data_IF_432474550691
#
_entry.id   IF_432474550691
#
_cell.length_a   1.000
_cell.length_b   1.000
_cell.length_c   1.000
_cell.angle_alpha   90.00
_cell.angle_beta   90.00
_cell.angle_gamma   90.00
#
_symmetry.space_group_name_H-M   'P 1'
#
loop_
_entity.id
_entity.type
_entity.pdbx_description
1 polymer ?
#
# COMPACT_ATOMS: atom_id res chain seq x y z
N UNK A 1 -16.51 33.46 -29.37
CA UNK A 1 -16.23 32.07 -29.89
C UNK A 1 -15.11 31.96 -28.25
N UNK A 2 -15.87 30.75 -27.16
CA UNK A 2 -14.59 30.59 -26.38
C UNK A 2 -14.67 29.04 -26.29
N UNK A 3 -13.12 28.93 -26.64
CA UNK A 3 -12.30 27.54 -26.76
C UNK A 3 -12.90 26.98 -25.27
N UNK A 4 -12.65 25.83 -25.66
CA UNK A 4 -12.90 24.40 -24.07
C UNK A 4 -11.75 24.78 -23.84
N UNK A 5 -11.66 24.69 -22.43
CA UNK A 5 -10.59 25.16 -21.89
C UNK A 5 -10.08 23.32 -21.95
N UNK A 6 -9.30 22.77 -22.34
CA UNK A 6 -8.78 21.53 -22.01
C UNK A 6 -7.66 21.70 -21.33
N UNK A 7 -7.80 21.14 -19.62
CA UNK A 7 -6.85 20.81 -19.15
C UNK A 7 -5.87 19.54 -19.24
N UNK A 8 -4.69 19.90 -19.55
CA UNK A 8 -3.65 18.54 -19.49
C UNK A 8 -4.04 18.04 -18.35
N UNK A 9 -3.91 17.13 -18.32
CA UNK A 9 -3.12 16.62 -16.67
C UNK A 9 -1.49 16.66 -16.70
N UNK A 10 -0.92 17.21 -16.03
CA UNK A 10 0.54 17.57 -16.04
C UNK A 10 1.39 16.90 -15.88
N UNK A 11 0.96 15.73 -14.55
CA UNK A 11 1.99 14.97 -13.86
C UNK A 11 0.47 13.43 -14.23
N UNK A 12 1.82 12.14 -14.70
CA UNK A 12 1.08 11.23 -14.64
C UNK A 12 1.43 10.15 -13.73
N UNK A 13 2.42 10.90 -12.75
CA UNK A 13 2.18 10.44 -11.58
C UNK A 13 2.46 11.64 -10.37
N UNK A 14 1.55 11.63 -9.63
CA UNK A 14 1.22 12.58 -8.30
C UNK A 14 2.04 11.50 -7.15
N UNK A 15 2.93 11.83 -6.79
CA UNK A 15 3.72 11.16 -5.28
C UNK A 15 2.55 10.81 -4.89
N UNK A 16 2.05 9.65 -4.69
CA UNK A 16 1.07 8.60 -3.97
C UNK A 16 1.73 8.42 -2.42
N UNK A 17 0.78 8.99 -1.42
CA UNK A 17 1.02 9.28 -0.24
C UNK A 17 0.50 8.01 0.33
N UNK A 18 0.99 7.56 1.25
CA UNK A 18 0.32 6.43 2.06
C UNK A 18 0.95 6.35 3.39
N UNK A 19 -0.09 6.20 4.63
CA UNK A 19 0.09 6.61 5.68
C UNK A 19 0.04 5.22 6.32
N UNK A 20 0.97 4.64 6.84
CA UNK A 20 1.40 3.13 7.89
C UNK A 20 1.32 3.58 9.28
N UNK A 21 0.88 2.12 9.55
CA UNK A 21 0.93 2.45 11.09
C UNK A 21 1.78 0.32 11.20
N UNK A 22 2.55 0.73 11.72
CA UNK A 22 3.24 -0.77 12.62
C UNK A 22 3.27 -0.82 13.77
N UNK A 23 3.05 -2.16 14.27
CA UNK A 23 3.05 -2.25 15.40
C UNK A 23 3.96 -3.33 16.01
N UNK A 24 5.26 -3.74 16.93
CA UNK A 24 6.09 -4.20 16.50
C UNK A 24 6.20 -4.53 17.87
N UNK A 25 7.24 -5.81 18.21
CA UNK A 25 7.44 -6.42 19.45
C UNK A 25 9.05 -5.26 19.96
N UNK A 26 9.59 -5.43 21.14
CA UNK A 26 10.73 -5.27 21.28
C UNK A 26 11.80 -5.27 20.43
N UNK A 27 12.12 -6.19 19.89
CA UNK A 27 13.43 -6.85 19.19
C UNK A 27 13.13 -6.04 17.69
N UNK A 28 11.65 -6.29 17.22
CA UNK A 28 11.06 -5.74 15.95
C UNK A 28 11.21 -4.19 15.96
N UNK A 29 11.30 -3.51 17.03
CA UNK A 29 11.23 -1.83 17.29
C UNK A 29 12.56 -1.76 17.05
N UNK A 30 13.88 -2.34 17.91
CA UNK A 30 15.30 -2.14 18.09
C UNK A 30 15.54 -2.11 16.16
N UNK A 31 15.13 -3.52 15.84
CA UNK A 31 15.81 -3.82 13.95
C UNK A 31 15.03 -2.74 13.46
N UNK A 32 14.02 -1.83 13.38
CA UNK A 32 12.91 -1.33 12.82
C UNK A 32 13.90 0.34 12.61
N UNK A 33 14.50 0.72 14.02
CA UNK A 33 15.09 1.87 13.99
C UNK A 33 16.61 1.78 13.39
N UNK A 34 17.11 0.59 13.71
CA UNK A 34 19.21 0.71 13.36
C UNK A 34 18.60 0.49 11.86
N UNK A 35 17.68 -0.69 11.32
CA UNK A 35 17.46 -0.47 9.71
C UNK A 35 16.72 0.88 9.14
N UNK A 36 16.02 1.63 9.29
CA UNK A 36 16.22 2.85 8.99
C UNK A 36 16.87 3.95 8.58
N UNK A 37 18.22 3.97 10.17
CA UNK A 37 19.18 4.63 9.95
C UNK A 37 20.21 4.12 9.35
N UNK A 38 20.60 3.16 8.89
CA UNK A 38 21.96 2.17 8.58
C UNK A 38 21.44 2.01 7.31
N UNK A 39 20.43 1.16 7.00
CA UNK A 39 19.95 0.88 5.56
C UNK A 39 19.24 1.80 4.47
N UNK A 40 18.34 2.65 5.05
CA UNK A 40 17.96 3.34 4.58
C UNK A 40 18.00 4.98 4.51
N UNK A 41 19.24 4.90 5.06
CA UNK A 41 19.80 6.26 5.18
C UNK A 41 19.21 7.22 5.73
N UNK A 42 18.75 7.32 7.07
CA UNK A 42 17.72 7.83 7.31
C UNK A 42 16.31 8.80 6.93
N UNK A 43 15.94 6.77 6.08
CA UNK A 43 14.95 7.47 5.35
C UNK A 43 14.85 6.98 3.94
N UNK A 44 16.03 7.70 3.38
CA UNK A 44 16.19 8.38 1.90
C UNK A 44 15.83 7.63 0.54
N UNK A 45 16.73 5.78 1.15
CA UNK A 45 16.59 5.09 0.08
C UNK A 45 14.75 4.61 -0.45
N UNK A 46 14.67 3.85 -1.09
CA UNK A 46 13.57 3.56 -1.63
C UNK A 46 13.63 1.67 -0.92
N UNK A 47 12.77 1.03 -0.90
CA UNK A 47 12.37 -0.37 -0.41
C UNK A 47 11.35 -0.80 -0.91
N UNK A 48 11.07 -2.33 -0.40
CA UNK A 48 9.77 -2.80 -0.80
C UNK A 48 9.20 -2.86 0.28
N UNK A 49 8.01 -2.45 0.35
CA UNK A 49 6.62 -2.02 1.81
C UNK A 49 5.96 -3.18 1.25
N UNK A 50 5.35 -4.43 1.93
CA UNK A 50 4.00 -4.99 1.59
C UNK A 50 3.13 -3.81 2.14
N UNK A 51 1.83 -3.63 1.46
CA UNK A 51 0.98 -2.61 1.94
C UNK A 51 -0.30 -3.46 1.55
N UNK A 52 -0.91 -2.82 2.45
CA UNK A 52 -3.12 -2.71 2.00
C UNK A 52 -2.98 -2.12 1.64
N UNK A 53 -3.74 -2.02 0.34
CA UNK A 53 -4.24 -0.85 -1.02
C UNK A 53 -6.05 -1.54 -0.76
N UNK A 54 -6.47 -0.68 -1.20
CA UNK A 54 -8.00 -0.78 -1.91
C UNK A 54 -8.21 -1.99 -2.93
N UNK A 55 -6.46 -2.52 -3.90
CA UNK A 55 -6.40 -3.68 -4.67
C UNK A 55 -6.33 -4.67 -3.76
N UNK A 56 -5.92 -4.64 -2.73
CA UNK A 56 -4.99 -6.01 -1.55
C UNK A 56 -4.04 -5.53 -0.87
N UNK A 57 -3.50 -6.94 -0.73
CA UNK A 57 -1.84 -6.72 -0.16
C UNK A 57 -1.13 -7.08 -0.89
N UNK A 58 0.02 -6.48 -1.39
CA UNK A 58 0.80 -6.30 -2.39
C UNK A 58 2.13 -5.83 -2.21
N UNK A 59 3.07 -6.18 -2.70
CA UNK A 59 4.16 -5.39 -2.28
C UNK A 59 4.67 -3.97 -3.28
N UNK A 60 5.05 -3.08 -2.99
CA UNK A 60 4.86 -1.67 -2.91
C UNK A 60 6.67 -1.23 -3.30
N UNK A 61 7.39 -0.41 -4.06
CA UNK A 61 7.98 0.01 -3.88
C UNK A 61 8.04 1.56 -3.43
N UNK A 62 8.69 1.82 -1.90
CA UNK A 62 8.31 3.09 -1.35
C UNK A 62 9.40 3.56 -0.78
N UNK A 63 9.90 4.87 -0.54
CA UNK A 63 10.42 5.60 0.85
C UNK A 63 9.75 6.04 1.85
N UNK A 64 10.65 6.68 2.94
CA UNK A 64 10.02 7.64 3.73
C UNK A 64 9.44 9.31 2.97
N UNK A 65 9.05 9.62 3.23
CA UNK A 65 8.42 11.00 2.98
C UNK A 65 9.53 12.32 3.88
N UNK A 66 9.19 11.78 4.81
CA UNK A 66 10.30 12.42 6.61
C UNK A 66 10.16 11.34 7.35
N UNK A 67 10.65 11.49 8.53
CA UNK A 67 10.96 10.76 9.58
C UNK A 67 9.67 10.12 10.35
N UNK A 68 10.03 8.89 10.36
CA UNK A 68 8.39 8.58 11.14
C UNK A 68 8.10 8.74 12.64
N UNK A 69 6.99 8.84 13.04
CA UNK A 69 6.45 9.27 14.26
C UNK A 69 6.76 7.72 15.68
N UNK A 70 7.03 8.30 16.47
CA UNK A 70 7.24 7.19 17.62
C UNK A 70 8.84 6.85 18.06
N UNK A 71 9.30 5.99 18.53
CA UNK A 71 8.06 4.63 19.32
C UNK A 71 7.40 5.39 19.99
N UNK A 72 6.39 4.72 19.86
CA UNK A 72 5.17 4.44 21.52
C UNK A 72 4.74 3.54 21.82
N UNK A 73 4.95 3.45 22.90
CA UNK A 73 4.58 2.33 23.55
C UNK A 73 3.26 1.66 23.74
N UNK A 74 2.62 0.72 23.13
CA UNK A 74 1.32 -0.17 23.37
C UNK A 74 1.42 -1.03 24.28
N UNK A 75 0.46 -1.22 25.33
CA UNK A 75 0.36 -2.38 26.31
C UNK A 75 2.04 -2.12 26.98
N UNK A 76 2.56 -3.28 26.79
CA UNK A 76 3.49 -3.90 27.82
C UNK A 76 4.95 -3.58 27.08
N UNK A 77 4.70 -4.06 26.06
CA UNK A 77 5.83 -4.44 25.35
C UNK A 77 5.87 -4.88 23.20
N UNK A 78 5.00 -3.71 23.38
CA UNK A 78 4.97 -3.73 21.42
C UNK A 78 5.13 -1.96 21.32
N UNK A 79 5.40 -1.21 20.10
CA UNK A 79 5.86 -0.09 19.71
C UNK A 79 4.42 -0.06 18.26
N UNK A 80 4.82 1.46 18.73
CA UNK A 80 3.63 1.94 17.25
C UNK A 80 4.80 2.88 16.74
N UNK A 81 5.24 2.82 15.49
CA UNK A 81 5.52 3.79 14.75
C UNK A 81 4.35 3.80 13.29
N UNK A 82 4.10 5.08 12.97
CA UNK A 82 3.56 6.04 11.84
C UNK A 82 4.32 6.69 11.17
N UNK A 83 4.32 6.45 9.64
CA UNK A 83 5.20 7.40 8.67
C UNK A 83 4.16 7.41 7.58
N UNK A 84 4.45 8.47 6.73
CA UNK A 84 3.91 8.68 5.35
C UNK A 84 4.75 8.04 4.41
N UNK A 85 4.71 6.89 3.66
CA UNK A 85 5.33 6.43 2.60
C UNK A 85 5.21 7.09 1.38
N UNK A 86 6.31 7.45 0.07
CA UNK A 86 6.13 7.76 -0.95
C UNK A 86 6.13 6.63 -1.88
N UNK A 87 5.03 6.30 -2.56
CA UNK A 87 4.52 5.17 -3.41
C UNK A 87 5.30 5.59 -4.78
N UNK A 88 6.17 4.39 -5.21
CA UNK A 88 6.98 4.76 -6.55
C UNK A 88 5.54 4.65 -7.74
N UNK A 89 4.94 3.72 -7.78
CA UNK A 89 3.86 3.91 -8.57
C UNK A 89 2.31 3.97 -7.87
N UNK A 90 1.39 4.89 -8.46
CA UNK A 90 0.29 4.63 -8.04
C UNK A 90 -0.84 3.28 -7.81
N UNK A 91 -1.01 2.65 -7.16
CA UNK A 91 -1.93 1.64 -6.79
C UNK A 91 -3.21 2.18 -6.83
N UNK A 92 -3.81 1.88 -8.62
CA UNK A 92 -5.61 2.19 -9.04
C UNK A 92 -5.76 1.38 -9.70
N UNK A 93 -6.89 0.78 -10.10
CA UNK A 93 -7.13 -0.17 -11.40
C UNK A 93 -6.66 0.33 -12.46
N UNK A 94 -6.26 -0.39 -13.64
CA UNK A 94 -6.55 -0.18 -14.84
C UNK A 94 -7.75 0.36 -15.59
N UNK A 95 -7.60 1.83 -16.38
CA UNK A 95 -8.34 2.01 -16.81
C UNK A 95 -9.98 1.35 -17.29
N UNK A 96 -9.33 0.02 -18.32
CA UNK A 96 -10.53 -0.88 -18.87
C UNK A 96 -11.21 -1.14 -18.68
N UNK A 97 -10.76 -1.57 -16.82
CA UNK A 97 -11.93 -2.19 -15.49
C UNK A 97 -13.06 -1.33 -15.39
N UNK A 98 -12.41 0.41 -15.40
CA UNK A 98 -13.22 1.14 -14.50
C UNK A 98 -13.97 1.78 -15.84
N UNK A 99 -13.45 1.82 -17.23
CA UNK A 99 -14.77 1.88 -18.21
C UNK A 99 -15.32 1.54 -18.84
N UNK A 100 -15.39 0.00 -18.75
CA UNK A 100 -15.80 -0.99 -19.58
C UNK A 100 -16.44 -2.29 -18.68
N UNK A 101 -15.88 -2.05 -17.17
CA UNK A 101 -16.48 -3.65 -16.74
C UNK A 101 -16.47 -3.06 -15.10
N UNK A 102 -16.88 -1.82 -14.66
CA UNK A 102 -16.95 -1.38 -13.06
C UNK A 102 -17.40 -2.13 -11.96
N UNK A 103 -18.85 -2.70 -12.69
CA UNK A 103 -19.66 -3.89 -12.11
C UNK A 103 -18.90 -5.23 -11.29
N UNK A 104 -17.80 -5.89 -12.32
CA UNK A 104 -16.95 -6.64 -11.61
C UNK A 104 -16.07 -6.35 -10.58
N UNK A 105 -15.77 -4.86 -10.32
CA UNK A 105 -15.15 -4.44 -9.07
C UNK A 105 -16.18 -4.55 -7.97
N UNK A 106 -17.41 -3.55 -8.26
CA UNK A 106 -18.03 -3.88 -6.99
C UNK A 106 -18.58 -5.21 -6.80
N UNK A 107 -19.10 -6.10 -7.42
CA UNK A 107 -19.16 -7.86 -7.28
C UNK A 107 -17.74 -8.88 -6.97
N UNK A 108 -16.93 -7.99 -7.01
CA UNK A 108 -15.21 -8.95 -6.38
C UNK A 108 -15.73 -9.88 -5.07
N UNK A 109 -16.40 -9.31 -4.21
CA UNK A 109 -16.25 -9.97 -2.98
C UNK A 109 -17.89 -11.36 -3.43
N UNK A 110 -18.69 -11.41 -4.44
CA UNK A 110 -19.52 -12.35 -4.36
C UNK A 110 -18.84 -12.76 -5.45
N UNK A 111 -17.97 -12.60 -6.74
CA UNK A 111 -17.21 -14.13 -7.31
C UNK A 111 -15.83 -14.42 -6.45
N UNK A 112 -14.93 -13.89 -5.63
CA UNK A 112 -14.47 -14.66 -4.57
C UNK A 112 -15.14 -15.59 -3.61
N UNK A 113 -16.19 -15.56 -3.12
CA UNK A 113 -17.10 -16.43 -2.72
C UNK A 113 -17.61 -17.01 -3.07
N UNK A 114 -18.38 -17.24 -4.84
CA UNK A 114 -18.88 -18.24 -5.52
C UNK A 114 -17.83 -19.07 -6.18
N UNK A 115 -16.48 -18.95 -6.10
CA UNK A 115 -15.22 -19.40 -6.61
C UNK A 115 -14.45 -20.41 -5.29
N UNK A 116 -14.61 -19.35 -4.19
CA UNK A 116 -14.48 -20.51 -2.72
C UNK A 116 -15.49 -21.39 -2.80
N UNK A 117 -17.09 -21.38 -2.65
CA UNK A 117 -18.21 -22.54 -2.58
C UNK A 117 -18.19 -23.22 -3.96
N UNK A 118 -18.10 -23.65 -5.00
CA UNK A 118 -18.70 -23.86 -6.19
C UNK A 118 -17.26 -24.43 -6.99
N UNK A 119 -16.09 -24.85 -6.51
CA UNK A 119 -14.96 -25.12 -6.75
C UNK A 119 -15.10 -26.18 -6.23
N UNK A 120 -14.78 -27.49 -6.95
CA UNK A 120 -14.42 -28.65 -5.97
C UNK A 120 -13.12 -29.04 -5.71
N UNK A 121 -12.45 -28.68 -4.83
CA UNK A 121 -11.49 -29.35 -3.94
C UNK A 121 -11.21 -30.58 -4.76
N UNK A 122 -10.43 -30.66 -5.83
CA UNK A 122 -10.21 -32.15 -6.59
C UNK A 122 -8.65 -33.00 -5.38
N UNK A 123 -10.04 -33.64 -4.84
CA UNK A 123 -9.14 -35.16 -4.26
C UNK A 123 -8.13 -35.38 -4.85
N UNK A 124 -6.65 -34.94 -4.57
CA UNK A 124 -5.78 -35.74 -4.68
C UNK A 124 -5.69 -36.82 -4.32
N UNK A 125 -6.16 -38.42 -5.30
CA UNK A 125 -5.48 -39.59 -4.80
C UNK A 125 -4.47 -39.99 -4.66
#
# INVERSE_FOLDING_TARGET
>A
MSGRAVQRRLYRSVPTESSVSWLLSDEQAQLFEGWFDHVLISGSMWFECRLKTPLGLETYEARFKDIYSGPTLVGVSHWRFTAVLELFQRPVVDAEWVLYAPEYILMSSIFDRAMNQEWPRHLDG
#
